data_IF_163083984360
#
_entry.id   IF_163083984360
#
_cell.length_a   1.000
_cell.length_b   1.000
_cell.length_c   1.000
_cell.angle_alpha   90.00
_cell.angle_beta   90.00
_cell.angle_gamma   90.00
#
_symmetry.space_group_name_H-M   'P 1'
#
loop_
_entity.id
_entity.type
_entity.pdbx_description
1 polymer ?
#
# COMPACT_ATOMS: atom_id res chain seq x y z
N UNK A 1 -28.75 14.51 -7.76
CA UNK A 1 -27.30 14.74 -7.43
C UNK A 1 -26.37 14.14 -8.72
N UNK A 2 -25.13 14.80 -9.07
CA UNK A 2 -24.60 14.42 -10.18
C UNK A 2 -23.13 14.09 -9.61
N UNK A 3 -22.23 13.46 -10.39
CA UNK A 3 -20.78 13.38 -9.83
C UNK A 3 -19.77 13.53 -11.09
N UNK A 4 -19.20 14.19 -10.69
CA UNK A 4 -18.32 14.54 -11.92
C UNK A 4 -16.69 14.19 -11.98
N UNK A 5 -16.45 13.17 -12.74
CA UNK A 5 -15.25 12.78 -12.44
C UNK A 5 -13.94 14.36 -13.54
N UNK A 6 -13.06 14.99 -12.44
CA UNK A 6 -11.79 15.79 -13.47
C UNK A 6 -10.54 14.76 -13.62
N UNK A 7 -10.45 14.88 -14.85
CA UNK A 7 -8.98 14.43 -15.43
C UNK A 7 -8.28 15.63 -15.89
N UNK A 8 -7.19 15.67 -15.49
CA UNK A 8 -6.14 16.14 -16.20
C UNK A 8 -4.92 15.99 -16.56
N UNK A 9 -4.05 16.66 -17.25
CA UNK A 9 -2.55 16.50 -17.86
C UNK A 9 -1.58 16.84 -16.40
N UNK A 10 -1.97 17.68 -16.14
CA UNK A 10 -1.79 19.15 -15.18
C UNK A 10 -2.49 19.15 -14.35
N UNK A 11 -3.29 18.48 -13.67
CA UNK A 11 -4.12 18.57 -12.20
C UNK A 11 -4.38 17.41 -11.96
N UNK A 12 -4.54 17.44 -10.37
CA UNK A 12 -4.63 15.84 -9.86
C UNK A 12 -5.86 15.55 -10.22
N UNK A 13 -6.37 13.95 -10.71
CA UNK A 13 -7.73 13.59 -10.77
C UNK A 13 -8.51 13.67 -9.08
N UNK A 14 -9.83 14.36 -9.85
CA UNK A 14 -10.54 14.63 -8.44
C UNK A 14 -11.75 14.40 -8.98
N UNK A 15 -12.80 13.65 -7.83
CA UNK A 15 -13.95 13.64 -7.72
C UNK A 15 -15.59 13.94 -7.46
N UNK A 16 -15.78 15.18 -8.04
CA UNK A 16 -16.75 16.31 -7.29
C UNK A 16 -18.07 15.87 -7.69
N UNK A 17 -18.92 15.65 -6.30
CA UNK A 17 -20.14 15.18 -5.80
C UNK A 17 -21.24 16.82 -6.11
N UNK A 18 -21.98 16.79 -6.71
CA UNK A 18 -22.78 17.84 -6.70
C UNK A 18 -24.26 17.65 -6.31
N UNK A 19 -24.95 18.51 -5.98
CA UNK A 19 -26.76 18.14 -5.68
C UNK A 19 -27.32 19.56 -6.85
N UNK A 20 -28.49 19.19 -7.17
CA UNK A 20 -28.99 20.58 -8.07
C UNK A 20 -30.26 21.25 -7.14
N UNK A 21 -30.58 22.38 -6.77
CA UNK A 21 -31.33 22.76 -6.10
C UNK A 21 -31.45 24.52 -6.77
N UNK A 22 -32.75 24.57 -6.80
CA UNK A 22 -33.05 25.64 -7.78
C UNK A 22 -32.50 26.19 -8.95
N UNK A 23 -32.18 24.84 -9.91
CA UNK A 23 -31.64 24.95 -11.11
C UNK A 23 -30.41 24.97 -10.68
N UNK A 24 -29.82 25.02 -9.97
CA UNK A 24 -28.59 25.36 -9.65
C UNK A 24 -27.17 24.34 -9.10
N UNK A 25 -26.45 23.95 -9.99
CA UNK A 25 -25.61 23.14 -9.27
C UNK A 25 -24.78 23.40 -8.28
N UNK A 26 -24.84 22.52 -7.00
CA UNK A 26 -24.00 22.77 -5.31
C UNK A 26 -23.01 21.98 -5.33
N UNK A 27 -22.08 22.11 -5.14
CA UNK A 27 -20.52 21.55 -4.62
C UNK A 27 -20.96 20.87 -3.23
N UNK A 28 -21.16 19.38 -2.81
CA UNK A 28 -21.06 18.87 -1.41
C UNK A 28 -19.65 18.45 -1.29
N UNK A 29 -19.41 17.70 -2.14
CA UNK A 29 -18.07 16.68 -1.80
C UNK A 29 -17.07 17.31 -2.96
N UNK A 30 -15.92 17.09 -2.39
CA UNK A 30 -14.36 17.09 -3.16
C UNK A 30 -13.78 16.25 -2.63
N UNK A 31 -13.46 14.96 -3.53
CA UNK A 31 -12.79 13.90 -3.25
C UNK A 31 -11.52 14.11 -4.12
N UNK A 32 -10.53 13.96 -3.17
CA UNK A 32 -9.01 13.28 -4.50
C UNK A 32 -8.67 12.20 -4.90
N UNK A 33 -7.76 11.65 -5.69
CA UNK A 33 -7.69 10.54 -6.23
C UNK A 33 -7.36 9.67 -4.84
N UNK A 34 -6.11 10.28 -3.83
CA UNK A 34 -5.58 9.39 -2.39
C UNK A 34 -7.02 8.95 -1.70
N UNK A 35 -7.83 10.00 -1.58
CA UNK A 35 -9.11 9.76 -0.47
C UNK A 35 -9.91 8.52 -1.06
N UNK A 36 -9.74 8.68 -2.52
CA UNK A 36 -10.95 7.74 -2.90
C UNK A 36 -10.08 6.32 -2.58
N UNK A 37 -8.65 5.79 -3.33
CA UNK A 37 -7.64 4.39 -2.90
C UNK A 37 -7.62 4.35 -1.62
N UNK A 38 -7.68 5.08 -0.62
CA UNK A 38 -7.71 5.11 1.06
C UNK A 38 -9.13 4.43 1.08
N UNK A 39 -10.32 5.33 0.96
CA UNK A 39 -11.39 4.20 1.36
C UNK A 39 -11.78 3.05 0.42
N UNK A 40 -10.95 2.53 -0.48
CA UNK A 40 -10.88 1.40 -1.08
C UNK A 40 -10.42 0.53 -0.55
N UNK A 41 -9.50 1.04 0.62
CA UNK A 41 -8.82 -0.06 1.26
C UNK A 41 -9.68 -0.78 2.76
N UNK A 42 -9.39 -1.72 2.63
CA UNK A 42 -10.42 -2.99 3.74
C UNK A 42 -9.90 -2.36 5.27
N UNK A 43 -10.48 -2.46 5.92
CA UNK A 43 -10.46 -1.81 7.50
C UNK A 43 -9.21 -2.33 8.09
N UNK A 44 -9.25 -4.18 7.98
CA UNK A 44 -8.69 -4.63 8.71
C UNK A 44 -6.92 -4.33 8.06
N UNK A 45 -6.47 -3.64 6.72
CA UNK A 45 -5.37 -3.46 6.48
C UNK A 45 -4.96 -2.34 7.13
N UNK A 46 -5.71 -1.86 7.78
CA UNK A 46 -5.36 -0.29 8.87
C UNK A 46 -5.13 -0.84 9.86
N UNK A 47 -6.03 -2.13 10.40
CA UNK A 47 -5.59 -2.68 11.61
C UNK A 47 -4.30 -3.14 11.92
N UNK A 48 -3.96 -4.04 11.07
CA UNK A 48 -2.70 -4.01 10.90
C UNK A 48 -1.38 -3.26 10.66
N UNK A 49 -1.92 -1.81 10.12
CA UNK A 49 -0.51 -1.31 9.69
C UNK A 49 -0.45 -0.10 11.39
N UNK A 50 -1.39 -0.82 12.07
CA UNK A 50 -1.34 0.22 13.58
C UNK A 50 -0.41 -1.05 14.74
N UNK A 51 -1.34 -1.97 14.16
CA UNK A 51 -0.47 -3.19 15.18
C UNK A 51 0.88 -3.07 14.64
N UNK A 52 1.56 -3.58 13.54
CA UNK A 52 2.62 -2.84 12.96
C UNK A 52 3.18 -1.53 13.48
N UNK A 53 2.55 -0.72 13.78
CA UNK A 53 3.21 0.32 14.12
C UNK A 53 3.51 0.46 15.51
N UNK A 54 2.90 -0.09 16.27
CA UNK A 54 2.93 0.00 17.77
C UNK A 54 3.74 -1.51 18.47
N UNK A 55 4.32 -2.03 17.55
CA UNK A 55 5.21 -3.17 18.29
C UNK A 55 6.72 -3.14 17.08
N UNK A 56 6.80 -2.22 16.29
CA UNK A 56 7.70 -1.54 15.46
C UNK A 56 8.28 -2.50 14.60
N UNK A 57 8.49 -3.81 15.13
CA UNK A 57 9.61 -5.33 14.10
C UNK A 57 8.51 -5.83 14.56
N UNK A 58 7.65 -6.70 13.42
CA UNK A 58 7.00 -8.10 13.51
C UNK A 58 7.71 -9.21 12.58
N UNK A 59 7.54 -10.08 12.58
CA UNK A 59 7.68 -11.63 12.13
C UNK A 59 6.91 -12.74 12.30
N UNK A 60 6.25 -13.52 11.80
CA UNK A 60 5.82 -14.65 11.57
C UNK A 60 5.05 -14.90 10.50
N UNK A 61 3.72 -15.70 10.80
CA UNK A 61 2.69 -16.10 8.83
C UNK A 61 1.84 -15.83 9.25
N UNK A 62 1.64 -15.58 8.21
CA UNK A 62 -0.58 -14.62 7.82
C UNK A 62 -1.08 -14.62 9.12
N UNK A 63 -1.23 -16.07 9.94
CA UNK A 63 -2.49 -16.89 10.68
C UNK A 63 -1.52 -16.44 12.07
N UNK A 64 -0.10 -16.08 12.35
CA UNK A 64 -0.07 -15.22 13.47
C UNK A 64 -0.16 -13.92 13.39
N UNK A 65 -0.47 -13.54 12.60
CA UNK A 65 -0.41 -11.85 12.59
C UNK A 65 -1.81 -11.49 12.78
N UNK A 66 -3.09 -12.53 11.82
CA UNK A 66 -4.34 -12.23 12.16
C UNK A 66 -4.66 -12.09 13.58
N UNK A 67 -4.16 -13.44 14.16
CA UNK A 67 -4.31 -13.48 15.87
C UNK A 67 -3.65 -12.35 16.43
N UNK A 68 -2.50 -11.70 16.32
CA UNK A 68 -1.54 -10.82 17.08
C UNK A 68 -2.96 -8.90 16.66
N UNK A 69 -2.87 -9.01 15.19
CA UNK A 69 -3.99 -7.66 15.13
C UNK A 69 -5.38 -8.26 15.35
N UNK A 70 -5.69 -8.95 15.86
CA UNK A 70 -7.41 -9.79 16.33
C UNK A 70 -8.42 -9.57 15.03
N UNK A 71 -7.84 -9.73 14.47
CA UNK A 71 -8.62 -10.19 13.03
C UNK A 71 -9.32 -11.23 12.60
N UNK A 72 -10.63 -11.26 12.71
CA UNK A 72 -11.61 -12.80 12.28
C UNK A 72 -11.83 -12.28 10.92
N UNK A 73 -12.49 -13.49 10.45
CA UNK A 73 -13.08 -13.38 9.23
C UNK A 73 -12.37 -13.37 7.80
N UNK A 74 -11.02 -13.43 7.90
CA UNK A 74 -9.97 -12.96 7.00
C UNK A 74 -9.19 -14.04 6.82
N UNK A 75 -8.94 -14.71 5.62
CA UNK A 75 -7.69 -15.98 5.37
C UNK A 75 -6.43 -15.87 5.48
N UNK A 76 -5.43 -16.25 5.62
CA UNK A 76 -4.34 -15.95 5.60
C UNK A 76 -3.63 -15.16 4.27
N UNK A 77 -4.25 -15.92 3.09
CA UNK A 77 -3.59 -16.41 1.60
C UNK A 77 -4.13 -14.80 1.32
N UNK A 78 -5.86 -14.30 1.82
CA UNK A 78 -6.35 -13.23 1.38
C UNK A 78 -5.93 -11.95 1.71
N UNK A 79 -5.08 -11.70 3.25
CA UNK A 79 -4.44 -11.22 4.56
C UNK A 79 -3.44 -10.48 3.57
N UNK A 80 -2.26 -11.37 2.92
CA UNK A 80 -1.32 -11.65 2.30
C UNK A 80 -1.14 -11.08 1.12
N UNK A 81 -2.83 -11.18 0.18
CA UNK A 81 -2.34 -10.55 -1.10
C UNK A 81 -2.76 -9.03 -0.94
N UNK A 82 -3.87 -9.18 0.17
CA UNK A 82 -4.44 -7.29 0.11
C UNK A 82 -3.06 -6.39 0.94
N UNK A 83 -2.15 -6.97 1.68
CA UNK A 83 -0.53 -6.61 2.33
C UNK A 83 -0.28 -5.83 0.95
N UNK A 84 -0.06 -6.95 -0.07
CA UNK A 84 1.19 -6.90 -1.06
C UNK A 84 -0.40 -5.66 -2.21
N UNK A 85 -1.01 -5.60 -1.99
CA UNK A 85 -1.89 -4.55 -2.94
C UNK A 85 -2.23 -3.53 -2.63
N UNK A 86 -2.00 -3.01 -1.25
CA UNK A 86 -2.50 -2.11 -0.57
C UNK A 86 -1.02 -1.24 0.62
N UNK A 87 0.12 -2.21 -0.02
CA UNK A 87 1.37 -1.45 0.63
C UNK A 87 1.77 -0.69 0.44
N UNK A 88 1.89 0.18 -1.18
CA UNK A 88 2.06 1.24 -0.99
C UNK A 88 1.40 2.73 -0.64
N UNK A 89 -0.13 2.58 -0.60
CA UNK A 89 -0.78 3.24 -0.32
C UNK A 89 -0.70 3.53 1.44
N UNK A 90 -0.69 2.44 2.18
CA UNK A 90 -0.58 2.43 3.50
C UNK A 90 0.58 1.95 4.73
N UNK A 91 1.34 0.77 4.09
CA UNK A 91 2.48 1.12 4.97
C UNK A 91 3.76 1.77 4.28
N UNK A 92 3.87 2.19 2.86
CA UNK A 92 5.00 2.61 2.83
C UNK A 92 4.66 4.53 3.30
N UNK A 93 3.82 5.20 3.31
CA UNK A 93 3.78 6.54 3.84
C UNK A 93 3.98 6.58 5.75
N UNK A 94 4.04 4.94 6.26
CA UNK A 94 4.18 4.99 7.35
C UNK A 94 5.72 4.76 7.43
N UNK A 95 6.52 4.51 6.48
CA UNK A 95 7.62 3.84 6.74
C UNK A 95 8.35 2.19 6.93
N UNK A 96 7.17 1.34 6.54
CA UNK A 96 6.55 0.14 7.01
C UNK A 96 7.75 -0.50 5.54
N UNK A 97 8.66 -1.41 6.01
CA UNK A 97 8.97 -2.21 5.06
C UNK A 97 8.58 -3.59 5.41
N UNK A 98 8.75 -4.44 4.29
CA UNK A 98 7.92 -5.59 4.30
C UNK A 98 8.78 -6.63 3.46
N UNK A 99 9.05 -7.74 4.14
CA UNK A 99 10.02 -8.89 3.39
C UNK A 99 9.28 -10.26 3.70
N UNK A 100 9.67 -11.10 2.62
CA UNK A 100 8.67 -12.35 2.92
C UNK A 100 9.68 -13.29 2.90
N UNK A 101 10.05 -14.40 3.77
CA UNK A 101 10.85 -15.35 3.93
C UNK A 101 10.09 -16.94 3.39
N UNK A 102 10.59 -17.80 2.75
CA UNK A 102 9.98 -19.22 2.65
C UNK A 102 11.37 -19.76 3.46
N UNK A 103 10.84 -20.92 4.38
CA UNK A 103 11.37 -21.79 5.30
C UNK A 103 10.68 -23.32 4.81
N UNK A 104 11.30 -24.13 5.05
CA UNK A 104 10.59 -25.67 4.87
C UNK A 104 9.13 -25.68 5.27
N UNK A 105 9.12 -25.11 6.06
CA UNK A 105 7.20 -25.21 6.98
C UNK A 105 6.64 -24.30 6.60
N UNK A 106 6.95 -23.20 6.48
CA UNK A 106 5.74 -22.26 6.33
C UNK A 106 6.49 -20.75 5.42
N UNK A 107 5.54 -19.93 4.96
CA UNK A 107 5.70 -18.42 4.49
C UNK A 107 5.84 -17.41 5.63
N UNK A 108 7.04 -16.91 5.74
CA UNK A 108 7.39 -16.30 6.75
C UNK A 108 7.05 -14.55 6.12
N UNK A 109 6.34 -13.71 7.21
CA UNK A 109 6.64 -12.21 6.75
C UNK A 109 7.37 -11.38 7.76
N UNK A 110 8.17 -10.17 7.60
CA UNK A 110 8.98 -9.45 8.41
C UNK A 110 8.22 -8.34 7.65
N UNK A 111 7.83 -7.33 8.86
CA UNK A 111 7.89 -5.80 9.12
C UNK A 111 8.82 -5.42 9.58
N UNK A 112 9.24 -3.94 9.23
CA UNK A 112 10.62 -3.36 10.21
C UNK A 112 9.93 -2.26 9.65
N UNK A 113 10.29 -1.00 10.51
CA UNK A 113 10.33 0.30 10.06
C UNK A 113 12.00 0.51 9.19
N UNK A 114 11.63 1.97 8.99
CA UNK A 114 13.05 2.28 8.21
C UNK A 114 14.12 2.78 9.14
N UNK A 115 14.84 2.40 10.05
CA UNK A 115 15.33 3.51 10.62
C UNK A 115 16.42 1.83 11.44
N UNK A 116 15.69 0.79 11.74
CA UNK A 116 15.84 -0.71 12.79
C UNK A 116 16.74 -1.77 12.09
N UNK A 117 17.12 -1.56 10.64
CA UNK A 117 17.36 -2.03 10.06
C UNK A 117 19.52 -1.89 10.08
N UNK A 118 19.91 -2.26 11.22
CA UNK A 118 21.39 -2.29 11.24
C UNK A 118 22.14 -3.70 10.21
N UNK A 119 21.21 -4.50 9.71
CA UNK A 119 21.94 -5.53 9.57
C UNK A 119 21.70 -5.88 7.95
N UNK A 120 21.22 -5.19 7.50
CA UNK A 120 21.46 -5.49 5.51
C UNK A 120 21.82 -4.77 4.53
N UNK A 121 23.07 -4.46 4.61
CA UNK A 121 23.44 -3.27 3.73
C UNK A 121 23.97 -4.13 2.57
N UNK A 122 23.77 -5.60 2.13
CA UNK A 122 24.17 -6.06 1.29
C UNK A 122 23.32 -6.41 0.22
N UNK A 123 21.85 -6.31 0.73
CA UNK A 123 20.61 -6.72 -0.69
C UNK A 123 20.09 -5.68 -0.85
N UNK A 124 20.29 -5.39 -2.07
CA UNK A 124 19.71 -4.45 -2.87
C UNK A 124 17.89 -4.90 -3.41
N UNK A 125 17.05 -4.37 -3.17
CA UNK A 125 15.67 -4.58 -3.43
C UNK A 125 15.38 -5.24 -4.47
N UNK A 126 14.58 -6.44 -4.22
CA UNK A 126 13.85 -7.50 -5.99
C UNK A 126 13.64 -6.34 -7.58
N UNK A 127 12.73 -5.44 -7.03
CA UNK A 127 12.51 -4.93 -8.02
C UNK A 127 13.59 -3.66 -8.95
N UNK A 128 14.81 -3.41 -8.15
CA UNK A 128 15.97 -3.07 -9.31
C UNK A 128 16.42 -4.42 -10.21
N UNK A 129 16.37 -5.41 -9.53
CA UNK A 129 16.80 -6.34 -10.72
C UNK A 129 15.90 -6.53 -12.20
N UNK A 130 14.82 -6.14 -11.95
CA UNK A 130 14.03 -6.06 -13.31
C UNK A 130 14.22 -5.11 -13.98
N UNK A 131 14.97 -3.65 -13.40
CA UNK A 131 15.15 -2.48 -14.55
C UNK A 131 16.62 -2.84 -15.40
N UNK A 132 17.27 -3.65 -14.54
CA UNK A 132 18.82 -3.40 -15.48
C UNK A 132 18.70 -4.05 -16.96
N UNK A 133 17.35 -4.97 -17.28
CA UNK A 133 17.37 -5.05 -19.08
C UNK A 133 17.21 -3.82 -19.87
N UNK A 134 16.73 -2.50 -19.40
CA UNK A 134 16.37 -1.95 -20.34
C UNK A 134 17.60 -0.71 -20.00
N UNK A 135 18.45 -0.81 -19.61
CA UNK A 135 19.46 0.46 -19.54
C UNK A 135 20.79 0.25 -20.14
N UNK A 136 20.90 -0.71 -20.68
CA UNK A 136 21.64 -1.18 -21.75
C UNK A 136 21.97 -0.71 -23.04
N UNK A 137 20.80 0.22 -24.32
CA UNK A 137 20.91 0.40 -25.16
C UNK A 137 20.73 2.15 -25.33
N UNK A 138 21.28 2.66 -24.49
CA UNK A 138 21.66 3.92 -25.08
C UNK A 138 22.96 5.16 -24.87
N UNK A 139 24.10 4.18 -24.90
CA UNK A 139 25.49 4.89 -24.98
C UNK A 139 26.25 3.66 -26.50
N UNK A 140 25.87 4.43 -27.21
CA UNK A 140 26.47 4.65 -28.39
C UNK A 140 26.49 5.78 -29.26
N UNK A 141 28.36 6.49 -29.20
CA UNK A 141 29.16 6.95 -30.00
C UNK A 141 28.63 8.82 -30.50
N UNK A 142 29.41 9.21 -30.02
CA UNK A 142 30.38 9.91 -30.69
C UNK A 142 31.34 9.21 -31.37
#
# INVERSE_FOLDING_TARGET
TASILVTGRDMDNKTLRLHEENCVWILDEEESTEQIVAKAVPSYIWKVADYIDSVGTWQGTATELLSAADIEGVLPHQLTRKIVEHFDTVFTPRGIRYKTHRTSQARQMKFSHDGNDADDATKQPFWQKRNRKYVKYYICKE
#
